data_IF_909038738199
#
_entry.id   IF_909038738199
#
_cell.length_a   1.000
_cell.length_b   1.000
_cell.length_c   1.000
_cell.angle_alpha   90.00
_cell.angle_beta   90.00
_cell.angle_gamma   90.00
#
_symmetry.space_group_name_H-M   'P 1'
#
loop_
_entity.id
_entity.type
_entity.pdbx_description
1 polymer ?
#
# COMPACT_ATOMS: atom_id res chain seq x y z
N UNK A 1 18.54 45.94 60.70
CA UNK A 1 18.85 43.87 60.29
C UNK A 1 17.85 42.96 60.32
N UNK A 2 17.44 42.42 59.79
CA UNK A 2 16.61 41.28 59.81
C UNK A 2 15.93 41.09 58.10
N UNK A 3 16.47 39.96 57.43
CA UNK A 3 16.01 39.51 56.33
C UNK A 3 15.24 38.50 56.30
N UNK A 4 14.12 38.28 55.90
CA UNK A 4 13.13 37.39 55.61
C UNK A 4 13.46 36.41 54.78
N UNK A 5 13.52 35.37 55.06
CA UNK A 5 13.85 34.04 53.71
C UNK A 5 12.78 33.93 53.02
N UNK A 6 13.11 33.61 51.52
CA UNK A 6 12.15 33.71 50.57
C UNK A 6 12.34 31.85 50.15
N UNK A 7 11.15 31.38 49.46
CA UNK A 7 10.50 30.18 49.23
C UNK A 7 11.58 29.71 47.90
N UNK A 8 12.01 28.17 48.44
CA UNK A 8 12.41 27.87 47.49
C UNK A 8 12.26 27.21 46.09
N UNK A 9 11.85 27.03 44.93
CA UNK A 9 12.19 26.62 43.83
C UNK A 9 11.91 25.25 43.57
N UNK A 10 11.11 23.80 43.23
CA UNK A 10 11.62 22.24 43.16
C UNK A 10 12.07 22.57 41.66
N UNK A 11 13.08 21.70 41.62
CA UNK A 11 13.71 21.60 40.09
C UNK A 11 12.95 20.50 39.66
N UNK A 12 13.54 20.33 38.06
CA UNK A 12 12.62 19.08 37.50
C UNK A 12 13.30 17.59 37.48
N UNK A 13 11.64 17.17 37.97
CA UNK A 13 11.67 15.53 38.26
C UNK A 13 12.24 14.74 37.12
N UNK A 14 13.21 13.88 36.71
CA UNK A 14 13.17 12.62 36.04
C UNK A 14 12.44 12.26 35.71
N UNK A 15 11.84 12.20 34.05
CA UNK A 15 11.18 11.10 34.02
C UNK A 15 11.89 9.72 33.48
N UNK A 16 11.19 8.83 34.00
CA UNK A 16 11.03 7.44 33.77
C UNK A 16 11.94 6.56 32.51
N UNK A 17 12.57 5.71 31.97
CA UNK A 17 13.24 5.30 31.36
C UNK A 17 11.83 4.44 30.73
N UNK A 18 11.72 4.44 29.50
CA UNK A 18 11.14 3.41 28.43
C UNK A 18 11.18 2.44 28.86
N UNK A 19 10.26 1.51 28.71
CA UNK A 19 11.04 -0.06 28.76
C UNK A 19 10.77 -0.87 27.13
N UNK A 20 11.70 -1.09 26.52
CA UNK A 20 11.43 -1.86 25.70
C UNK A 20 11.07 -3.00 25.54
N UNK A 21 9.94 -3.55 24.57
CA UNK A 21 9.31 -4.45 24.63
C UNK A 21 10.23 -5.91 24.32
N UNK A 22 10.71 -6.79 24.99
CA UNK A 22 11.07 -7.89 24.92
C UNK A 22 10.76 -8.91 23.29
N UNK A 23 12.34 -9.26 22.57
CA UNK A 23 12.28 -9.96 21.84
C UNK A 23 12.25 -11.52 22.11
N UNK A 24 11.15 -11.78 21.58
CA UNK A 24 11.17 -13.49 22.23
C UNK A 24 11.44 -13.95 20.73
N UNK A 25 12.97 -14.18 21.13
CA UNK A 25 13.81 -15.43 19.31
C UNK A 25 12.81 -16.79 19.83
N UNK A 26 12.00 -17.54 18.62
CA UNK A 26 11.82 -18.45 18.37
C UNK A 26 12.79 -19.11 17.10
N UNK A 27 13.12 -20.29 17.41
CA UNK A 27 13.86 -21.28 16.75
C UNK A 27 13.02 -21.74 16.17
N UNK A 28 13.33 -21.58 14.84
CA UNK A 28 12.63 -22.83 13.46
C UNK A 28 13.68 -23.75 13.17
N UNK A 29 13.44 -25.17 12.88
CA UNK A 29 13.97 -26.28 12.74
C UNK A 29 13.90 -26.79 11.15
N UNK A 30 14.91 -26.63 10.26
CA UNK A 30 14.97 -26.82 9.03
C UNK A 30 14.63 -28.24 8.55
N UNK A 31 13.89 -27.96 7.64
CA UNK A 31 13.56 -29.27 6.88
C UNK A 31 14.47 -29.94 5.38
N UNK A 32 14.68 -30.93 5.11
CA UNK A 32 16.08 -31.34 4.76
C UNK A 32 15.67 -31.67 3.24
N UNK A 33 17.22 -31.42 2.90
CA UNK A 33 17.59 -31.47 1.18
C UNK A 33 17.11 -32.24 0.78
N UNK A 34 16.63 -32.82 -0.64
CA UNK A 34 16.84 -33.82 -1.68
C UNK A 34 16.94 -33.82 -3.24
N UNK A 35 18.42 -34.17 -3.08
CA UNK A 35 19.12 -34.24 -4.27
C UNK A 35 18.33 -35.46 -5.28
N UNK A 36 18.53 -34.93 -6.95
CA UNK A 36 18.53 -35.42 -8.11
C UNK A 36 18.30 -34.61 -9.19
N UNK A 37 19.18 -34.67 -10.42
CA UNK A 37 20.38 -35.20 -10.73
C UNK A 37 19.74 -35.65 -12.33
N UNK A 38 20.77 -34.16 -13.47
CA UNK A 38 20.65 -35.31 -14.76
C UNK A 38 19.27 -35.17 -16.27
N UNK A 39 19.05 -35.18 -16.75
CA UNK A 39 20.83 -34.85 -17.97
C UNK A 39 19.60 -34.64 -19.59
N UNK A 40 20.40 -33.71 -20.43
CA UNK A 40 20.32 -33.31 -21.63
C UNK A 40 18.88 -34.21 -22.76
N UNK A 41 18.05 -33.11 -23.23
CA UNK A 41 18.75 -32.94 -24.68
C UNK A 41 17.76 -32.40 -25.56
N UNK A 42 18.93 -31.64 -26.54
CA UNK A 42 18.12 -30.45 -27.45
C UNK A 42 17.43 -30.96 -28.23
N UNK A 43 16.77 -30.21 -29.38
CA UNK A 43 16.30 -29.95 -30.24
C UNK A 43 15.89 -28.98 -30.84
N UNK A 44 16.09 -28.29 -32.42
CA UNK A 44 15.64 -27.00 -32.52
C UNK A 44 15.12 -27.00 -33.66
N UNK A 45 14.06 -25.92 -34.00
CA UNK A 45 13.66 -25.10 -35.11
C UNK A 45 13.20 -26.33 -36.81
N UNK A 46 12.13 -25.87 -37.59
CA UNK A 46 12.89 -25.06 -38.75
C UNK A 46 11.36 -23.78 -38.53
N UNK A 47 11.59 -23.02 -39.33
CA UNK A 47 11.15 -21.42 -39.45
C UNK A 47 10.48 -21.86 -41.16
N UNK A 48 9.87 -20.63 -41.44
CA UNK A 48 9.83 -20.02 -42.72
C UNK A 48 8.29 -20.59 -43.45
N UNK A 49 7.13 -19.50 -43.71
CA UNK A 49 7.58 -18.46 -44.50
C UNK A 49 6.64 -17.47 -44.56
N UNK A 50 6.85 -16.05 -45.11
CA UNK A 50 5.64 -15.04 -45.54
C UNK A 50 5.99 -14.81 -46.61
N UNK A 51 4.77 -14.17 -47.27
CA UNK A 51 4.50 -12.58 -47.71
C UNK A 51 2.84 -12.33 -47.98
N UNK A 52 3.00 -11.20 -47.59
CA UNK A 52 3.08 -9.16 -48.07
C UNK A 52 2.05 -9.39 -49.19
N UNK A 53 1.61 -7.87 -48.56
CA UNK A 53 0.70 -6.88 -49.55
C UNK A 53 -0.88 -7.03 -49.74
N UNK A 54 -1.35 -6.14 -49.37
CA UNK A 54 -1.08 -4.41 -49.05
C UNK A 54 -1.89 -3.30 -49.37
N UNK A 55 -1.82 -2.01 -49.18
CA UNK A 55 -2.74 -1.08 -48.62
C UNK A 55 -2.46 -0.24 -50.08
N UNK A 56 -3.11 0.90 -50.68
CA UNK A 56 -4.50 1.29 -50.21
C UNK A 56 -5.16 2.29 -50.42
N UNK A 57 -6.11 3.45 -49.51
CA UNK A 57 -6.96 4.39 -49.82
C UNK A 57 -7.49 5.04 -50.43
N UNK A 58 -8.19 6.24 -50.66
CA UNK A 58 -9.75 6.74 -50.06
C UNK A 58 -10.49 7.47 -50.83
N UNK A 59 -11.81 7.93 -50.20
CA UNK A 59 -12.28 9.24 -50.60
C UNK A 59 -13.41 9.74 -49.50
N UNK A 60 -13.75 10.97 -50.13
CA UNK A 60 -14.41 12.10 -48.98
C UNK A 60 -15.26 12.64 -50.27
N UNK A 61 -15.90 13.83 -49.87
CA UNK A 61 -16.54 14.05 -49.11
C UNK A 61 -18.51 14.73 -49.50
N UNK A 62 -19.58 15.41 -49.03
CA UNK A 62 -20.48 16.04 -49.58
C UNK A 62 -21.47 16.96 -48.39
N UNK A 63 -21.82 18.02 -48.57
CA UNK A 63 -23.11 18.79 -48.28
C UNK A 63 -23.65 19.54 -48.84
N UNK A 64 -24.55 20.85 -49.07
CA UNK A 64 -25.68 20.73 -47.52
C UNK A 64 -26.74 21.12 -48.44
N UNK A 65 -27.69 21.52 -47.57
CA UNK A 65 -29.22 22.55 -47.81
C UNK A 65 -29.38 22.64 -46.40
N UNK A 66 -30.08 24.57 -46.72
CA UNK A 66 -30.50 25.24 -46.13
C UNK A 66 -31.59 25.83 -45.83
N UNK A 67 -32.39 25.93 -44.10
CA UNK A 67 -33.14 26.71 -43.63
C UNK A 67 -34.85 26.84 -43.99
N UNK A 68 -36.11 27.08 -43.04
CA UNK A 68 -35.52 28.51 -42.26
C UNK A 68 -36.77 28.11 -41.36
N UNK A 69 -36.35 29.16 -40.09
CA UNK A 69 -37.33 29.78 -38.86
C UNK A 69 -38.00 29.32 -37.85
N UNK A 70 -37.71 30.14 -36.95
CA UNK A 70 -38.56 30.32 -35.51
C UNK A 70 -38.07 31.20 -34.71
N UNK A 71 -38.16 31.86 -34.06
CA UNK A 71 -37.57 32.44 -32.96
C UNK A 71 -38.68 32.12 -31.98
N UNK A 72 -37.99 31.61 -30.90
CA UNK A 72 -38.97 31.64 -29.90
C UNK A 72 -37.69 31.51 -28.65
N UNK A 73 -37.72 32.62 -27.73
CA UNK A 73 -36.68 33.10 -26.41
C UNK A 73 -37.32 31.70 -25.19
N UNK A 74 -36.77 30.74 -25.20
CA UNK A 74 -36.22 30.19 -24.00
C UNK A 74 -35.08 30.34 -23.34
N UNK A 75 -35.42 30.74 -22.04
CA UNK A 75 -34.41 31.02 -21.03
C UNK A 75 -33.15 30.42 -20.97
N UNK A 76 -32.05 30.88 -21.61
CA UNK A 76 -31.00 29.32 -20.84
C UNK A 76 -30.40 29.13 -19.89
N UNK A 77 -31.43 28.29 -19.52
CA UNK A 77 -30.60 27.49 -18.04
C UNK A 77 -29.64 26.90 -18.96
N UNK A 78 -27.72 27.12 -18.37
CA UNK A 78 -27.35 26.31 -18.56
C UNK A 78 -26.95 25.17 -18.30
N UNK A 79 -27.32 24.21 -19.28
CA UNK A 79 -27.26 22.97 -18.75
C UNK A 79 -25.79 22.60 -18.64
N UNK A 80 -25.90 22.74 -17.44
CA UNK A 80 -24.01 22.13 -16.70
C UNK A 80 -23.77 21.06 -17.70
N UNK A 81 -22.65 20.66 -18.46
CA UNK A 81 -22.20 19.63 -19.33
C UNK A 81 -22.47 18.46 -18.46
N UNK A 82 -23.19 17.80 -19.22
CA UNK A 82 -22.79 16.52 -17.80
C UNK A 82 -21.67 16.17 -17.64
N UNK A 83 -20.79 15.94 -16.29
CA UNK A 83 -19.41 15.76 -15.99
C UNK A 83 -18.48 14.83 -17.06
N UNK A 84 -17.36 15.16 -17.90
CA UNK A 84 -16.62 14.48 -18.94
C UNK A 84 -16.67 12.93 -18.62
N UNK A 85 -17.55 12.01 -19.24
CA UNK A 85 -17.47 11.12 -19.11
C UNK A 85 -16.38 9.95 -19.27
N UNK A 86 -15.96 9.42 -17.32
CA UNK A 86 -15.19 8.76 -17.30
C UNK A 86 -15.12 7.48 -17.88
N UNK A 87 -14.63 7.90 -19.11
CA UNK A 87 -14.54 6.33 -19.69
C UNK A 87 -13.82 5.97 -20.22
N UNK A 88 -12.99 6.18 -19.56
CA UNK A 88 -11.17 5.20 -19.47
C UNK A 88 -10.62 4.82 -18.64
N UNK A 89 -10.32 3.83 -18.24
CA UNK A 89 -9.71 2.68 -17.29
C UNK A 89 -8.46 2.48 -17.49
N UNK A 90 -7.83 2.17 -16.33
CA UNK A 90 -6.40 1.63 -16.75
C UNK A 90 -6.18 0.08 -16.04
N UNK A 91 -7.44 -0.42 -15.90
CA UNK A 91 -7.76 -1.76 -15.44
C UNK A 91 -6.93 -2.74 -16.68
N UNK A 92 -6.67 -4.16 -16.26
CA UNK A 92 -6.04 -5.05 -17.33
C UNK A 92 -6.36 -6.35 -17.01
N UNK A 93 -6.41 -7.19 -17.83
CA UNK A 93 -6.72 -8.62 -17.20
C UNK A 93 -7.99 -8.45 -16.71
N UNK A 94 -7.78 -9.58 -15.33
CA UNK A 94 -8.62 -10.03 -14.62
C UNK A 94 -9.65 -8.39 -13.92
N UNK A 95 -9.06 -7.55 -13.82
CA UNK A 95 -9.24 -6.39 -12.44
C UNK A 95 -9.80 -5.59 -13.22
N UNK A 96 -10.92 -5.07 -12.89
CA UNK A 96 -12.21 -4.37 -12.90
C UNK A 96 -12.66 -3.32 -11.99
N UNK A 97 -12.87 -1.85 -12.20
CA UNK A 97 -13.44 -0.51 -12.07
C UNK A 97 -14.64 -0.39 -12.23
N UNK A 98 -15.53 0.82 -11.72
CA UNK A 98 -17.26 0.62 -11.89
C UNK A 98 -17.16 1.25 -13.46
N UNK A 99 -16.16 1.80 -14.27
CA UNK A 99 -15.99 2.36 -15.58
C UNK A 99 -16.36 0.93 -16.25
N UNK A 100 -15.46 -0.34 -16.25
CA UNK A 100 -15.25 -1.35 -16.73
C UNK A 100 -16.45 -2.29 -16.63
N UNK A 101 -17.03 -2.08 -15.41
CA UNK A 101 -18.13 -2.82 -15.01
C UNK A 101 -19.26 -2.09 -15.53
N UNK A 102 -19.63 -0.92 -15.64
CA UNK A 102 -20.79 -0.01 -16.78
C UNK A 102 -20.77 -0.79 -17.68
N UNK A 103 -19.70 -0.22 -18.43
CA UNK A 103 -18.82 -0.79 -20.24
C UNK A 103 -19.63 -2.44 -19.98
N UNK A 104 -19.38 -3.00 -20.00
CA UNK A 104 -19.93 -4.44 -19.82
C UNK A 104 -20.98 -4.91 -19.87
N UNK A 105 -22.07 -4.11 -19.12
CA UNK A 105 -23.23 -5.15 -19.10
C UNK A 105 -24.08 -5.93 -18.09
N UNK A 106 -22.96 -5.97 -17.46
CA UNK A 106 -23.35 -7.49 -16.26
C UNK A 106 -22.31 -7.68 -15.20
N UNK A 107 -22.61 -8.74 -13.77
CA UNK A 107 -22.52 -8.82 -13.04
C UNK A 107 -20.49 -8.99 -13.30
N UNK A 108 -19.56 -9.32 -12.28
CA UNK A 108 -18.12 -8.80 -12.42
C UNK A 108 -18.17 -10.56 -12.30
N UNK A 109 -17.22 -10.94 -13.45
CA UNK A 109 -17.08 -12.40 -13.78
C UNK A 109 -16.50 -12.98 -12.60
N UNK A 110 -16.11 -12.52 -11.60
CA UNK A 110 -15.06 -12.82 -10.33
C UNK A 110 -16.10 -12.68 -8.76
N UNK A 111 -17.36 -12.97 -9.39
CA UNK A 111 -18.22 -12.74 -7.83
C UNK A 111 -18.22 -14.99 -7.60
N UNK A 112 -17.11 -15.14 -7.10
CA UNK A 112 -16.99 -16.45 -6.83
C UNK A 112 -16.47 -16.32 -4.97
N UNK A 113 -16.81 -17.52 -4.07
CA UNK A 113 -18.11 -17.23 -2.96
C UNK A 113 -16.83 -16.65 -2.09
N UNK A 114 -17.68 -15.52 -1.31
CA UNK A 114 -17.02 -15.19 0.39
C UNK A 114 -16.63 -16.71 0.87
N UNK A 115 -15.23 -16.81 0.81
CA UNK A 115 -15.08 -17.64 1.89
C UNK A 115 -14.70 -17.27 3.52
N UNK A 116 -15.25 -17.65 4.07
CA UNK A 116 -15.88 -17.77 5.29
C UNK A 116 -14.48 -16.61 5.76
N UNK A 117 -14.98 -15.47 6.14
CA UNK A 117 -13.80 -14.38 6.26
C UNK A 117 -13.98 -14.09 7.99
N UNK A 118 -13.07 -14.53 8.74
CA UNK A 118 -13.23 -14.16 10.23
C UNK A 118 -12.58 -12.71 10.02
N UNK A 119 -13.16 -11.69 10.81
CA UNK A 119 -12.90 -10.61 10.65
C UNK A 119 -12.31 -10.12 11.65
N UNK A 120 -10.64 -9.70 12.43
CA UNK A 120 -10.22 -9.04 13.28
C UNK A 120 -9.45 -7.71 12.69
N UNK A 121 -10.07 -6.72 13.95
CA UNK A 121 -9.44 -5.71 13.89
C UNK A 121 -8.13 -5.67 14.65
N UNK A 122 -7.01 -4.54 14.61
CA UNK A 122 -5.61 -4.50 14.79
C UNK A 122 -5.80 -3.45 15.70
N UNK A 123 -5.25 -3.25 17.03
CA UNK A 123 -5.23 -2.21 17.54
C UNK A 123 -3.86 -2.12 17.73
N UNK A 124 -3.11 -0.88 17.61
CA UNK A 124 -1.78 -0.40 17.58
C UNK A 124 -1.06 -0.68 18.63
N UNK A 125 -2.18 0.18 19.79
CA UNK A 125 -1.60 0.05 21.48
C UNK A 125 -1.46 -1.04 21.70
N UNK A 126 -1.82 -2.09 21.62
CA UNK A 126 -1.32 -2.98 22.07
C UNK A 126 -0.77 -4.11 21.26
N UNK A 127 -0.82 -4.13 19.73
CA UNK A 127 0.10 -5.07 18.56
C UNK A 127 -0.77 -6.49 18.36
N UNK A 128 -1.89 -6.24 18.87
CA UNK A 128 -3.12 -7.51 18.87
C UNK A 128 -3.99 -7.18 17.72
N UNK A 129 -4.50 -8.67 17.30
CA UNK A 129 -5.78 -8.70 16.43
C UNK A 129 -6.90 -8.89 17.46
N UNK A 130 -7.95 -8.62 17.37
CA UNK A 130 -9.06 -9.09 18.15
C UNK A 130 -10.22 -8.76 17.24
N UNK A 131 -10.88 -10.24 17.34
CA UNK A 131 -12.15 -9.97 16.69
C UNK A 131 -13.11 -9.09 16.74
N UNK A 132 -14.42 -8.92 15.85
CA UNK A 132 -14.60 -7.97 15.56
C UNK A 132 -16.04 -7.95 16.33
N UNK A 133 -16.58 -7.05 16.99
CA UNK A 133 -17.82 -6.95 18.06
C UNK A 133 -18.96 -7.34 17.13
N UNK A 134 -19.85 -8.01 17.72
CA UNK A 134 -21.05 -9.12 16.98
C UNK A 134 -20.62 -10.17 15.77
N UNK A 135 -19.02 -10.40 15.93
CA UNK A 135 -18.84 -11.92 15.14
C UNK A 135 -18.98 -12.94 16.44
N UNK A 136 -18.76 -13.86 15.45
CA UNK A 136 -18.10 -15.92 16.46
C UNK A 136 -16.79 -15.20 16.94
N UNK A 137 -16.17 -14.47 17.24
CA UNK A 137 -14.96 -14.50 17.28
C UNK A 137 -14.64 -13.36 18.32
N UNK A 138 -16.10 -12.22 18.62
CA UNK A 138 -15.85 -11.50 19.85
C UNK A 138 -15.12 -11.86 21.35
N UNK A 139 -14.45 -10.85 21.96
CA UNK A 139 -13.51 -11.57 22.75
C UNK A 139 -12.34 -12.47 22.72
N UNK A 140 -12.00 -12.46 21.43
CA UNK A 140 -11.01 -13.50 21.50
C UNK A 140 -10.01 -12.56 20.55
N UNK A 141 -8.28 -13.19 20.73
CA UNK A 141 -7.38 -12.21 19.80
C UNK A 141 -6.10 -12.54 19.61
N UNK A 142 -5.41 -12.77 18.66
CA UNK A 142 -3.50 -12.97 18.32
C UNK A 142 -3.09 -11.60 18.28
N UNK A 143 -1.66 -12.05 19.20
CA UNK A 143 -0.43 -10.84 18.52
C UNK A 143 -0.31 -11.09 17.03
N UNK A 144 -0.33 -9.78 16.93
CA UNK A 144 -0.26 -9.82 14.93
C UNK A 144 0.95 -8.37 14.77
N UNK A 145 2.21 -9.07 14.81
CA UNK A 145 3.26 -8.65 15.04
C UNK A 145 3.85 -7.69 13.64
N UNK A 146 4.45 -7.01 13.79
CA UNK A 146 4.66 -6.39 11.91
C UNK A 146 4.74 -5.20 11.62
N UNK A 147 3.69 -4.93 12.36
CA UNK A 147 2.32 -3.49 11.96
C UNK A 147 3.22 -2.47 12.89
N UNK A 148 2.96 -1.01 12.80
CA UNK A 148 3.10 -0.31 13.32
C UNK A 148 2.84 0.75 12.95
N UNK A 149 1.64 1.65 13.72
CA UNK A 149 0.88 3.11 12.61
C UNK A 149 1.42 4.06 13.64
N UNK A 150 2.05 5.12 13.04
CA UNK A 150 1.82 6.50 13.57
C UNK A 150 1.14 7.58 13.36
N UNK A 151 0.23 8.03 14.00
CA UNK A 151 -0.77 8.52 13.98
C UNK A 151 -0.25 10.48 14.00
N UNK A 152 -1.20 11.32 12.93
CA UNK A 152 -0.77 12.74 12.90
C UNK A 152 1.09 13.08 12.60
N UNK A 153 1.25 11.65 11.52
CA UNK A 153 2.78 12.10 10.95
C UNK A 153 2.90 13.13 10.11
N UNK A 154 1.67 13.63 9.32
CA UNK A 154 1.74 14.99 9.28
C UNK A 154 1.13 15.74 9.65
N UNK A 155 1.02 17.00 9.46
CA UNK A 155 0.25 18.31 9.79
C UNK A 155 -0.46 18.67 8.80
N UNK A 156 -1.88 19.01 8.95
CA UNK A 156 -2.86 19.10 7.93
C UNK A 156 -2.15 20.28 6.49
N UNK A 157 -1.61 20.96 7.30
CA UNK A 157 -0.86 21.92 6.33
C UNK A 157 0.20 21.65 5.19
N UNK A 158 0.95 20.70 5.76
CA UNK A 158 2.04 19.41 4.92
C UNK A 158 1.20 18.56 4.27
N UNK A 159 -0.54 17.98 4.71
CA UNK A 159 -1.32 17.41 3.40
C UNK A 159 -1.93 18.12 2.50
N UNK A 160 -2.15 19.06 2.55
CA UNK A 160 -2.31 19.96 2.11
C UNK A 160 -1.67 20.39 0.52
N UNK A 161 -0.46 21.02 1.23
CA UNK A 161 0.59 21.34 -0.01
C UNK A 161 1.50 20.09 -0.31
N UNK A 162 1.34 18.95 0.34
CA UNK A 162 1.73 17.62 -0.57
C UNK A 162 0.64 17.39 -1.51
N UNK A 163 -0.75 17.53 -1.39
CA UNK A 163 -1.81 17.36 -2.58
C UNK A 163 -1.83 17.91 -3.29
N UNK A 164 -1.72 19.45 -2.97
CA UNK A 164 -1.63 19.87 -4.26
C UNK A 164 -0.70 20.10 -5.16
N UNK A 165 0.99 19.70 -4.04
CA UNK A 165 1.92 19.12 -5.78
C UNK A 165 2.19 18.48 -6.56
N UNK A 166 0.96 16.93 -5.34
CA UNK A 166 0.86 16.02 -6.37
C UNK A 166 -0.01 16.41 -7.66
N UNK A 167 -1.08 17.13 -7.54
CA UNK A 167 -1.96 17.48 -8.39
C UNK A 167 -1.76 18.40 -9.70
N UNK A 168 -0.25 18.92 -9.21
CA UNK A 168 0.08 20.00 -10.51
C UNK A 168 0.99 19.20 -11.62
N UNK A 169 1.05 17.43 -11.12
CA UNK A 169 1.54 16.91 -12.14
C UNK A 169 0.70 15.77 -12.47
N UNK A 170 0.94 15.01 -13.19
CA UNK A 170 -0.24 14.19 -14.48
C UNK A 170 -0.02 13.12 -13.35
N UNK A 171 -1.39 12.86 -13.19
CA UNK A 171 -1.94 11.48 -12.63
C UNK A 171 -2.04 10.52 -13.91
N UNK A 172 -1.47 9.54 -13.63
CA UNK A 172 -1.88 8.12 -14.55
C UNK A 172 -3.10 6.94 -14.37
N UNK A 173 -3.71 6.77 -14.95
CA UNK A 173 -4.42 5.27 -14.75
C UNK A 173 -3.71 4.87 -14.36
N UNK A 174 -4.68 3.61 -13.44
CA UNK A 174 -3.96 2.60 -12.92
C UNK A 174 -5.05 1.72 -12.89
N UNK A 175 -4.70 0.49 -12.24
CA UNK A 175 -5.66 -0.89 -12.42
C UNK A 175 -6.74 -0.30 -11.47
N UNK A 176 -7.71 -1.22 -11.47
CA UNK A 176 -8.96 -1.14 -10.39
C UNK A 176 -9.19 0.33 -9.93
N UNK A 177 -9.38 0.94 -11.18
CA UNK A 177 -9.86 2.47 -10.64
C UNK A 177 -9.07 3.56 -10.25
N UNK A 178 -8.24 3.07 -9.79
CA UNK A 178 -6.83 3.75 -9.20
C UNK A 178 -6.51 4.65 -10.09
N UNK A 179 -5.35 6.04 -9.55
CA UNK A 179 -4.81 7.00 -10.50
C UNK A 179 -3.04 6.58 -10.01
N UNK A 180 -2.21 6.93 -10.71
CA UNK A 180 -0.69 6.81 -9.52
C UNK A 180 0.50 7.65 -9.89
N UNK A 181 1.03 8.05 -9.63
CA UNK A 181 2.65 8.59 -10.25
C UNK A 181 3.56 7.50 -8.94
N UNK A 182 4.54 7.35 -10.29
CA UNK A 182 5.72 6.32 -9.74
C UNK A 182 7.05 6.98 -9.79
N UNK A 183 7.95 7.29 -8.65
CA UNK A 183 8.82 8.17 -8.47
C UNK A 183 10.26 6.95 -8.01
N UNK A 184 10.68 6.35 -9.45
CA UNK A 184 11.44 5.18 -8.86
C UNK A 184 12.26 4.04 -10.04
N UNK A 185 12.99 3.82 -9.67
CA UNK A 185 13.79 3.00 -11.41
C UNK A 185 12.60 2.10 -12.09
N UNK A 186 12.72 2.06 -13.23
CA UNK A 186 11.70 1.16 -14.06
C UNK A 186 12.08 -0.59 -13.69
N UNK A 187 11.16 -0.80 -13.41
CA UNK A 187 11.27 -2.42 -13.12
C UNK A 187 10.63 -3.65 -13.46
N UNK A 188 11.23 -4.51 -14.42
CA UNK A 188 10.47 -5.67 -14.65
C UNK A 188 10.71 -6.79 -13.79
N UNK A 189 9.15 -6.69 -13.19
CA UNK A 189 9.56 -8.05 -11.83
C UNK A 189 9.61 -8.86 -11.97
N UNK A 190 8.68 -9.25 -13.58
CA UNK A 190 9.22 -11.16 -14.24
C UNK A 190 10.32 -11.82 -14.30
N UNK A 191 11.25 -10.59 -14.81
CA UNK A 191 12.69 -11.08 -15.28
C UNK A 191 13.50 -10.52 -14.16
N UNK A 192 13.15 -9.98 -12.79
CA UNK A 192 13.87 -9.01 -12.26
C UNK A 192 14.85 -8.52 -12.54
N UNK A 193 15.00 -7.55 -13.39
CA UNK A 193 15.44 -6.75 -14.05
C UNK A 193 15.43 -5.01 -13.91
N UNK A 194 16.30 -4.39 -13.26
CA UNK A 194 16.13 -2.82 -12.67
C UNK A 194 16.98 -1.88 -13.83
N UNK A 195 16.07 -1.31 -13.87
CA UNK A 195 16.54 0.43 -14.84
C UNK A 195 16.48 1.73 -14.45
N UNK A 196 17.87 2.41 -14.51
CA UNK A 196 17.79 3.79 -13.94
C UNK A 196 16.45 4.82 -14.78
N UNK A 197 16.93 4.48 -15.70
CA UNK A 197 15.89 4.55 -16.78
C UNK A 197 15.57 6.69 -16.67
N UNK A 198 14.25 7.45 -16.44
CA UNK A 198 13.91 8.73 -16.70
C UNK A 198 13.96 8.98 -14.79
N UNK A 199 13.99 8.01 -14.06
CA UNK A 199 14.37 8.00 -12.24
C UNK A 199 15.40 9.53 -12.00
N UNK A 200 15.07 10.03 -11.43
CA UNK A 200 15.67 11.47 -11.22
C UNK A 200 15.51 11.91 -9.62
N UNK A 201 15.20 10.98 -8.94
CA UNK A 201 15.48 11.42 -7.57
C UNK A 201 13.86 11.52 -7.30
N UNK A 202 13.36 11.02 -5.56
CA UNK A 202 12.08 10.86 -4.82
C UNK A 202 12.06 13.02 -5.35
N UNK A 203 10.33 13.57 -5.12
CA UNK A 203 9.70 14.39 -5.38
C UNK A 203 10.25 15.05 -3.84
N UNK A 204 10.31 16.80 -4.44
CA UNK A 204 10.35 17.55 -3.07
C UNK A 204 9.90 17.53 -2.07
N UNK A 205 8.82 17.45 -2.01
CA UNK A 205 7.30 17.51 -0.59
C UNK A 205 7.71 16.50 -0.24
N UNK A 206 8.24 15.06 -0.56
CA UNK A 206 8.40 14.38 0.17
C UNK A 206 10.04 14.05 1.24
N UNK A 207 10.95 15.52 1.22
CA UNK A 207 11.99 15.71 1.64
C UNK A 207 11.88 15.43 3.03
N UNK A 208 11.05 16.34 3.60
CA UNK A 208 10.90 16.79 5.08
C UNK A 208 9.53 14.90 5.65
N UNK A 209 9.17 14.65 4.83
CA UNK A 209 8.50 13.12 5.15
C UNK A 209 9.49 11.90 5.23
N UNK A 210 10.76 12.10 4.81
CA UNK A 210 11.69 11.27 4.65
C UNK A 210 12.56 11.33 5.92
N UNK A 211 12.86 12.49 5.85
CA UNK A 211 13.80 13.07 7.21
C UNK A 211 13.03 12.90 8.27
N UNK A 212 11.81 12.91 8.76
CA UNK A 212 10.95 12.61 10.17
C UNK A 212 11.11 11.44 10.02
N UNK A 213 11.14 10.18 9.33
CA UNK A 213 10.68 8.87 9.34
C UNK A 213 11.81 8.57 9.95
N UNK A 214 13.27 9.28 9.91
CA UNK A 214 14.22 8.92 10.34
C UNK A 214 14.33 9.31 12.16
N UNK A 215 13.43 10.10 12.50
CA UNK A 215 13.53 10.12 14.07
C UNK A 215 12.46 8.84 14.71
N UNK A 216 11.98 8.05 13.92
CA UNK A 216 10.98 6.49 14.84
C UNK A 216 12.51 5.99 14.73
N UNK A 217 12.66 5.27 15.77
CA UNK A 217 13.05 3.98 15.88
C UNK A 217 13.84 2.73 14.98
N UNK A 218 11.80 2.48 15.01
CA UNK A 218 11.92 1.60 13.59
C UNK A 218 12.24 1.89 12.22
N UNK A 219 12.38 3.14 12.00
CA UNK A 219 13.08 3.81 10.55
C UNK A 219 14.14 4.64 10.79
N UNK A 220 14.96 4.56 11.39
CA UNK A 220 16.53 5.18 11.43
C UNK A 220 17.32 5.11 10.34
N UNK A 221 17.24 3.79 10.07
CA UNK A 221 18.51 3.47 9.18
C UNK A 221 17.63 3.25 7.79
N UNK A 222 16.23 3.58 7.68
CA UNK A 222 15.36 3.48 6.40
C UNK A 222 15.50 4.50 5.28
N UNK A 223 15.80 4.21 4.47
CA UNK A 223 16.16 5.12 2.98
C UNK A 223 15.34 4.58 1.88
N UNK A 224 14.67 5.13 1.61
CA UNK A 224 13.70 4.77 0.32
C UNK A 224 14.24 5.32 -1.20
N UNK A 225 14.28 4.40 -1.98
CA UNK A 225 14.70 4.37 -3.12
C UNK A 225 13.18 4.58 -4.67
N UNK A 226 12.09 4.20 -3.80
CA UNK A 226 10.85 4.28 -4.35
C UNK A 226 9.92 5.43 -4.22
N UNK A 227 8.63 6.09 -4.32
CA UNK A 227 7.77 6.56 -3.54
C UNK A 227 6.75 6.05 -4.67
N UNK A 228 5.55 5.13 -4.46
CA UNK A 228 4.46 5.09 -5.52
C UNK A 228 3.36 6.16 -4.43
N UNK A 229 2.99 7.12 -5.27
CA UNK A 229 1.46 7.66 -5.04
C UNK A 229 0.09 7.34 -5.73
N UNK A 230 -0.74 6.54 -4.92
CA UNK A 230 -1.94 6.15 -5.44
C UNK A 230 -2.88 7.09 -4.67
N UNK A 231 -4.10 7.27 -6.22
CA UNK A 231 -5.16 8.11 -5.71
C UNK A 231 -6.10 7.36 -6.00
N UNK A 232 -7.15 7.32 -4.90
CA UNK A 232 -7.88 6.48 -4.99
C UNK A 232 -9.51 7.35 -5.27
N UNK A 233 -10.50 6.65 -5.48
CA UNK A 233 -11.76 7.80 -6.40
C UNK A 233 -13.23 6.56 -5.97
N UNK A 234 -13.96 6.74 -5.11
CA UNK A 234 -15.21 6.36 -4.93
C UNK A 234 -15.97 5.89 -6.28
N UNK A 235 -16.18 7.22 -7.06
CA UNK A 235 -16.99 6.78 -7.93
C UNK A 235 -16.35 6.48 -9.04
N UNK A 236 -15.19 5.84 -9.41
CA UNK A 236 -14.27 4.74 -10.49
C UNK A 236 -14.21 3.26 -9.67
N UNK A 237 -14.94 3.35 -8.13
CA UNK A 237 -14.61 2.08 -7.34
C UNK A 237 -13.47 1.26 -7.43
N UNK A 238 -12.22 2.68 -6.84
CA UNK A 238 -10.85 2.37 -6.50
C UNK A 238 -10.58 1.39 -5.43
N UNK A 239 -10.23 0.31 -5.71
CA UNK A 239 -9.54 -0.85 -4.60
C UNK A 239 -8.24 -1.02 -4.70
N UNK A 240 -7.38 -2.08 -4.32
CA UNK A 240 -6.37 -2.26 -4.70
C UNK A 240 -6.53 -3.69 -3.66
N UNK A 241 -6.14 -4.97 -4.76
CA UNK A 241 -6.36 -6.25 -4.65
C UNK A 241 -5.05 -7.10 -3.88
N UNK A 242 -5.60 -7.64 -2.58
CA UNK A 242 -4.94 -8.83 -1.87
C UNK A 242 -3.04 -8.91 -2.89
N UNK A 243 -2.21 -9.03 -2.38
CA UNK A 243 -0.83 -8.73 -3.15
C UNK A 243 0.13 -8.33 -1.86
N UNK A 244 1.65 -9.56 -1.97
CA UNK A 244 2.99 -9.20 -1.43
C UNK A 244 3.57 -8.22 -2.46
N UNK A 245 4.80 -7.18 -1.85
CA UNK A 245 5.34 -6.37 -2.65
C UNK A 245 6.57 -7.22 -3.05
N UNK A 246 7.41 -7.15 -4.32
CA UNK A 246 8.21 -7.99 -4.76
C UNK A 246 9.71 -8.13 -3.56
N UNK A 247 9.88 -9.09 -2.75
CA UNK A 247 10.82 -8.76 -1.76
C UNK A 247 12.34 -9.60 -2.34
N UNK A 248 12.23 -9.55 -3.70
CA UNK A 248 13.67 -9.50 -4.28
C UNK A 248 14.56 -8.30 -4.59
N UNK A 249 13.21 -7.08 -4.49
CA UNK A 249 13.91 -5.75 -4.74
C UNK A 249 13.45 -5.01 -3.58
N UNK A 250 12.61 -5.12 -3.02
CA UNK A 250 12.41 -4.20 -1.73
C UNK A 250 12.61 -4.66 -0.66
N UNK A 251 13.37 -3.64 0.80
CA UNK A 251 13.94 -4.02 1.66
C UNK A 251 12.82 -4.36 2.72
N UNK A 252 13.12 -4.37 3.83
CA UNK A 252 12.08 -5.17 5.04
C UNK A 252 11.13 -4.25 5.67
N UNK A 253 11.32 -2.96 5.30
CA UNK A 253 10.21 -2.11 5.45
C UNK A 253 9.31 -1.57 4.25
N UNK A 254 7.78 -1.99 4.32
CA UNK A 254 6.90 -0.64 3.85
C UNK A 254 6.73 0.08 4.38
N UNK A 255 6.31 1.34 3.83
CA UNK A 255 6.12 2.21 5.07
C UNK A 255 5.13 3.35 3.74
N UNK A 256 4.23 3.00 4.05
CA UNK A 256 2.94 3.96 3.60
C UNK A 256 1.83 5.18 4.32
N UNK A 257 2.07 6.50 3.48
CA UNK A 257 1.49 7.35 4.48
C UNK A 257 0.38 7.65 3.84
N UNK A 258 -0.64 7.49 4.98
CA UNK A 258 -2.61 8.04 4.30
C UNK A 258 -2.77 9.27 3.96
N UNK A 259 -3.42 10.15 2.94
CA UNK A 259 -3.65 11.17 3.01
C UNK A 259 -4.91 11.51 2.45
N UNK A 260 -5.82 12.84 3.07
CA UNK A 260 -6.93 13.19 2.42
C UNK A 260 -7.94 12.49 3.44
N UNK A 261 -8.54 11.01 2.95
CA UNK A 261 -9.45 10.35 3.77
C UNK A 261 -8.73 9.18 4.76
N UNK A 262 -9.47 8.81 5.75
CA UNK A 262 -9.26 7.31 6.39
C UNK A 262 -9.64 6.12 4.99
N UNK A 263 -8.98 5.24 5.81
CA UNK A 263 -9.41 3.79 4.85
C UNK A 263 -8.60 2.45 5.99
N UNK A 264 -9.03 1.87 5.65
CA UNK A 264 -8.55 0.20 6.42
C UNK A 264 -7.76 -1.06 4.98
N UNK A 265 -6.52 -1.21 5.91
CA UNK A 265 -5.60 -1.82 5.29
C UNK A 265 -5.86 -3.41 5.59
N UNK A 266 -6.57 -4.15 4.71
CA UNK A 266 -7.34 -5.90 4.85
C UNK A 266 -5.81 -6.28 4.51
N UNK A 267 -5.43 -6.95 5.84
CA UNK A 267 -4.36 -8.19 6.13
C UNK A 267 -4.76 -9.49 5.68
N UNK A 268 -4.64 -9.90 4.60
CA UNK A 268 -4.93 -11.64 4.70
C UNK A 268 -3.51 -12.62 4.48
N UNK A 269 -3.91 -14.12 4.53
CA UNK A 269 -2.95 -14.88 4.39
C UNK A 269 -3.61 -15.89 3.58
N UNK A 270 -2.83 -16.51 2.34
CA UNK A 270 -3.29 -18.28 1.60
C UNK A 270 -2.41 -19.36 2.38
N UNK A 271 -1.34 -18.62 3.42
CA UNK A 271 -0.65 -20.32 3.54
C UNK A 271 -1.43 -20.76 4.58
N UNK A 272 -0.92 -22.79 4.79
CA UNK A 272 -1.79 -23.50 5.51
C UNK A 272 -1.33 -23.12 6.89
N UNK A 273 -2.32 -23.86 8.00
CA UNK A 273 -2.21 -22.89 9.25
C UNK A 273 -3.09 -22.98 10.10
N UNK A 274 -3.04 -22.89 11.47
CA UNK A 274 -3.69 -22.15 12.36
C UNK A 274 -3.51 -21.23 12.98
N UNK A 275 -4.28 -20.36 13.11
CA UNK A 275 -4.21 -19.17 14.71
C UNK A 275 -4.18 -19.58 15.61
N UNK A 276 -4.10 -19.97 16.72
CA UNK A 276 -4.18 -19.89 18.16
C UNK A 276 -4.58 -18.66 18.48
N UNK A 277 -5.74 -18.24 18.91
CA UNK A 277 -6.33 -17.29 19.80
C UNK A 277 -6.73 -17.60 21.33
N UNK A 278 -6.10 -16.15 21.76
CA UNK A 278 -6.71 -16.47 23.52
C UNK A 278 -7.83 -15.03 23.42
N UNK A 279 -8.60 -15.30 25.15
CA UNK A 279 -9.53 -14.13 24.99
C UNK A 279 -9.12 -13.03 25.34
N UNK A 280 -9.06 -11.93 24.37
CA UNK A 280 -8.89 -10.71 24.14
C UNK A 280 -8.61 -9.80 26.17
N UNK A 281 -7.68 -9.58 25.80
CA UNK A 281 -6.95 -8.38 27.41
C UNK A 281 -8.04 -7.95 27.62
N UNK A 282 -9.02 -8.16 28.95
CA UNK A 282 -9.73 -7.51 29.37
C UNK A 282 -9.23 -6.36 30.52
N UNK A 283 -8.27 -4.90 29.75
CA UNK A 283 -8.03 -4.08 29.97
C UNK A 283 -6.25 -4.38 30.56
N UNK A 284 -6.10 -3.50 30.51
CA UNK A 284 -4.25 -3.46 30.28
C UNK A 284 -3.59 -3.39 31.81
N UNK A 285 -2.40 -3.52 32.13
CA UNK A 285 -2.18 -4.80 32.39
C UNK A 285 -1.71 -5.42 33.95
N UNK A 286 -2.08 -7.05 33.93
CA UNK A 286 -1.13 -7.51 35.15
C UNK A 286 -0.84 -9.00 34.99
N UNK A 287 0.30 -9.33 35.22
CA UNK A 287 1.26 -10.39 35.35
C UNK A 287 0.25 -11.82 34.70
N UNK A 288 1.00 -12.56 33.78
CA UNK A 288 0.89 -13.86 33.13
C UNK A 288 1.33 -14.85 34.65
N UNK A 289 -0.06 -15.35 35.43
CA UNK A 289 -0.05 -16.24 35.85
C UNK A 289 0.33 -17.50 35.69
N UNK A 290 1.13 -17.99 36.13
CA UNK A 290 1.26 -19.69 35.55
C UNK A 290 0.25 -20.68 35.65
N UNK A 291 0.01 -21.37 34.79
CA UNK A 291 -0.28 -22.64 34.75
C UNK A 291 -2.18 -22.58 34.53
N UNK A 292 -3.16 -22.03 33.97
CA UNK A 292 -4.02 -22.67 33.49
C UNK A 292 -4.32 -22.61 32.22
N UNK A 293 -4.77 -23.76 31.17
CA UNK A 293 -4.72 -23.89 29.91
C UNK A 293 -5.96 -23.24 29.36
N UNK A 294 -5.58 -21.66 29.15
CA UNK A 294 -6.27 -20.73 28.64
C UNK A 294 -6.97 -21.50 27.62
N UNK A 295 -8.63 -21.86 27.51
CA UNK A 295 -9.12 -21.49 26.22
C UNK A 295 -8.28 -20.85 24.94
N UNK A 296 -7.69 -22.18 24.51
CA UNK A 296 -7.22 -21.96 23.45
C UNK A 296 -8.21 -22.10 21.84
N UNK A 297 -8.99 -21.15 21.02
CA UNK A 297 -9.42 -21.60 20.11
C UNK A 297 -8.71 -21.75 18.88
N UNK A 298 -8.46 -22.43 17.78
CA UNK A 298 -7.81 -22.31 16.44
C UNK A 298 -8.95 -21.90 15.07
N UNK A 299 -8.10 -20.93 14.65
CA UNK A 299 -8.94 -20.50 13.35
C UNK A 299 -7.78 -20.63 12.01
N UNK A 300 -8.18 -21.28 11.05
CA UNK A 300 -7.00 -21.73 9.41
C UNK A 300 -6.81 -20.15 9.40
N UNK A 301 -5.56 -19.69 8.75
CA UNK A 301 -4.97 -18.56 8.54
C UNK A 301 -5.77 -18.13 7.43
N UNK A 302 -6.38 -19.09 6.43
CA UNK A 302 -6.91 -18.30 5.11
C UNK A 302 -8.23 -18.28 5.26
N UNK A 303 -9.31 -18.29 6.61
CA UNK A 303 -10.36 -17.83 6.41
C UNK A 303 -10.13 -16.34 7.58
N UNK A 304 -9.02 -15.92 7.65
CA UNK A 304 -8.57 -14.65 8.79
C UNK A 304 -8.53 -13.61 8.16
N UNK A 305 -9.46 -12.21 7.86
CA UNK A 305 -8.61 -11.03 7.44
C UNK A 305 -8.61 -9.93 8.72
N UNK A 306 -7.30 -9.36 8.57
CA UNK A 306 -7.05 -8.42 9.90
C UNK A 306 -7.06 -7.28 9.14
N UNK A 307 -8.04 -6.05 9.71
CA UNK A 307 -8.55 -5.06 9.51
C UNK A 307 -7.41 -3.81 10.15
N UNK A 308 -6.09 -3.33 9.35
CA UNK A 308 -6.21 -2.31 9.84
C UNK A 308 -6.34 -0.51 9.91
N UNK A 309 -6.89 -0.10 10.85
CA UNK A 309 -7.50 1.02 10.81
C UNK A 309 -5.83 2.07 10.13
N UNK A 310 -6.54 2.46 8.81
CA UNK A 310 -5.47 3.45 8.41
C UNK A 310 -6.27 4.95 8.77
N UNK A 311 -6.32 6.27 9.89
CA UNK A 311 -6.84 7.44 10.24
C UNK A 311 -5.74 8.49 8.88
N UNK A 312 -6.51 9.31 8.36
CA UNK A 312 -5.92 10.59 7.44
C UNK A 312 -4.79 10.71 8.60
N UNK A 313 -3.30 11.45 7.77
CA UNK A 313 -2.71 11.67 7.94
C UNK A 313 -1.50 10.97 8.77
N UNK A 314 -1.57 9.51 8.90
CA UNK A 314 -1.29 8.11 9.57
C UNK A 314 -0.18 7.82 8.59
N UNK A 315 1.11 7.34 9.26
CA UNK A 315 2.30 6.64 8.68
C UNK A 315 1.97 4.78 8.91
N UNK A 316 1.98 4.24 8.16
CA UNK A 316 1.91 2.43 8.39
C UNK A 316 3.12 1.99 8.27
N UNK A 317 3.75 1.53 8.87
CA UNK A 317 4.83 0.41 8.81
C UNK A 317 4.87 -0.96 8.54
N UNK A 318 5.10 -1.36 7.65
CA UNK A 318 4.85 -3.08 7.66
C UNK A 318 6.24 -3.85 7.75
N UNK A 319 6.53 -4.88 8.46
CA UNK A 319 7.79 -5.25 8.47
C UNK A 319 7.61 -6.84 8.96
N UNK A 320 8.68 -7.83 8.76
CA UNK A 320 8.56 -8.84 9.16
C UNK A 320 7.30 -10.26 8.79
N UNK A 321 6.79 -10.39 9.43
CA UNK A 321 5.48 -11.48 9.16
C UNK A 321 4.66 -10.54 8.50
N UNK A 322 4.22 -9.65 8.85
CA UNK A 322 2.66 -8.39 8.39
C UNK A 322 3.55 -7.98 7.07
N UNK A 323 4.40 -8.13 6.22
CA UNK A 323 5.04 -7.63 5.58
C UNK A 323 5.46 -8.84 4.16
N UNK A 324 6.35 -9.93 4.74
CA UNK A 324 6.19 -10.99 4.31
C UNK A 324 5.47 -12.00 3.56
N UNK A 325 4.28 -12.34 5.02
CA UNK A 325 3.75 -13.67 4.88
C UNK A 325 1.98 -13.49 4.55
N UNK A 326 1.88 -11.79 4.85
CA UNK A 326 0.31 -11.25 4.91
C UNK A 326 0.16 -10.44 3.44
N UNK A 327 -0.56 -10.62 2.59
CA UNK A 327 -1.03 -9.61 1.89
C UNK A 327 -1.96 -8.74 2.10
N UNK A 328 -1.29 -7.71 1.60
CA UNK A 328 -2.26 -6.98 1.82
C UNK A 328 -3.30 -5.57 0.74
N UNK A 329 -4.19 -5.46 1.17
CA UNK A 329 -5.29 -4.67 -0.01
C UNK A 329 -5.96 -3.85 0.49
N UNK A 330 -6.50 -2.65 0.01
CA UNK A 330 -7.50 -1.75 0.06
C UNK A 330 -9.02 -2.07 -0.51
N UNK A 331 -10.15 -2.98 0.30
CA UNK A 331 -11.12 -3.07 -0.37
C UNK A 331 -11.70 -1.72 -0.71
N UNK A 332 -12.60 -1.89 -1.93
CA UNK A 332 -13.43 -0.72 -2.58
C UNK A 332 -14.61 0.01 -1.66
N UNK A 333 -15.00 -1.19 -0.68
CA UNK A 333 -15.95 -0.58 0.67
C UNK A 333 -15.43 0.50 1.41
N UNK A 334 -14.12 0.40 1.57
CA UNK A 334 -13.04 1.05 2.55
C UNK A 334 -12.70 2.65 1.88
N UNK A 335 -13.19 2.70 0.21
CA UNK A 335 -13.17 4.16 -0.48
C UNK A 335 -13.88 4.25 -0.22
N UNK A 336 -14.43 5.40 0.80
CA UNK A 336 -15.85 6.41 0.84
C UNK A 336 -15.75 7.55 0.62
N UNK A 337 -14.36 8.20 0.49
CA UNK A 337 -14.01 9.87 -0.23
C UNK A 337 -12.24 9.11 -0.58
N UNK A 338 -12.29 10.36 -1.82
CA UNK A 338 -10.67 10.61 -2.35
C UNK A 338 -9.92 10.29 -1.01
N UNK A 339 -9.02 9.45 -1.58
CA UNK A 339 -7.83 9.28 -0.69
C UNK A 339 -6.62 9.09 -1.61
N UNK A 340 -5.35 9.60 -1.08
CA UNK A 340 -3.94 9.46 -1.50
C UNK A 340 -3.30 8.22 -0.65
N UNK A 341 -2.90 7.52 -1.00
CA UNK A 341 -1.61 6.67 -0.27
C UNK A 341 -0.09 6.73 -0.93
N UNK A 342 0.82 7.05 -0.36
CA UNK A 342 1.98 7.54 -0.45
C UNK A 342 2.96 6.27 0.18
N UNK A 343 3.44 5.39 -0.98
CA UNK A 343 3.93 4.15 -0.56
C UNK A 343 5.43 4.70 -0.64
N UNK A 344 6.91 4.36 0.08
CA UNK A 344 8.19 4.66 0.10
C UNK A 344 8.15 3.26 0.43
N UNK A 345 9.31 2.96 -0.06
CA UNK A 345 10.16 0.96 -0.12
C UNK A 345 11.56 1.72 -0.31
N UNK A 346 12.45 1.00 0.72
CA UNK A 346 13.69 0.64 0.45
C UNK A 346 14.38 -0.52 -0.21
N UNK A 347 16.08 -0.76 -0.48
CA UNK A 347 16.26 -1.65 -1.22
C UNK A 347 16.22 -3.08 -0.31
N UNK A 348 16.29 -4.52 -1.10
CA UNK A 348 16.48 -5.19 -0.97
C UNK A 348 18.01 -5.48 -0.20
N UNK A 349 18.32 -6.47 0.84
CA UNK A 349 19.96 -6.77 1.32
C UNK A 349 21.08 -7.04 0.02
N UNK A 350 20.08 -7.83 -1.46
CA UNK A 350 20.89 -7.70 -2.57
C UNK A 350 21.50 -6.71 -2.91
N UNK A 351 20.93 -5.17 -2.85
CA UNK A 351 21.14 -3.92 -3.32
C UNK A 351 22.25 -3.07 -2.26
N UNK A 352 22.07 -3.84 -0.65
CA UNK A 352 23.09 -3.20 0.26
C UNK A 352 24.02 -3.41 0.29
N UNK A 353 25.21 -2.72 1.59
CA UNK A 353 26.25 -3.06 1.90
C UNK A 353 26.69 -4.73 2.11
N UNK A 354 27.64 -5.11 1.19
CA UNK A 354 28.01 -6.44 0.62
C UNK A 354 26.93 -7.39 0.05
N UNK A 355 26.05 -6.92 -0.88
CA UNK A 355 25.15 -7.19 -1.28
C UNK A 355 25.72 -7.02 -2.96
N UNK A 356 24.96 -8.40 -3.71
CA UNK A 356 25.48 -8.59 -5.23
C UNK A 356 25.21 -7.58 -6.23
N UNK A 357 24.51 -6.77 -5.90
CA UNK A 357 24.18 -5.29 -6.72
C UNK A 357 24.51 -4.16 -5.70
N UNK A 358 25.16 -3.94 -4.78
CA UNK A 358 25.58 -2.94 -4.21
C UNK A 358 25.82 -1.91 -4.64
N UNK A 359 26.93 -1.52 -6.18
CA UNK A 359 26.85 -0.68 -6.87
C UNK A 359 25.68 -0.13 -7.42
N UNK A 360 24.82 -0.65 -7.90
CA UNK A 360 23.36 -0.17 -8.60
C UNK A 360 22.80 0.24 -7.16
N UNK A 361 22.48 -0.16 -6.24
CA UNK A 361 22.13 0.71 -5.38
C UNK A 361 22.16 1.18 -4.61
N UNK A 362 24.01 2.09 -4.31
CA UNK A 362 24.30 3.07 -3.73
C UNK A 362 23.87 4.10 -4.66
N UNK A 363 24.01 3.92 -6.20
CA UNK A 363 23.45 4.85 -7.28
C UNK A 363 21.81 5.14 -7.20
N UNK A 364 21.52 4.18 -6.69
CA UNK A 364 19.96 4.47 -6.62
C UNK A 364 20.10 5.31 -5.65
N UNK A 365 20.16 4.81 -4.57
CA UNK A 365 19.72 5.73 -3.53
C UNK A 365 20.50 6.87 -3.47
N UNK A 366 21.46 7.45 -3.88
CA UNK A 366 22.41 8.51 -3.84
C UNK A 366 21.22 9.81 -4.79
N UNK A 367 20.90 8.96 -6.28
CA UNK A 367 19.94 9.38 -7.14
C UNK A 367 18.20 9.70 -6.11
N UNK A 368 18.08 8.78 -5.70
CA UNK A 368 16.58 8.95 -4.74
C UNK A 368 16.56 10.51 -3.76
N UNK A 369 17.63 10.22 -2.73
CA UNK A 369 17.66 11.22 -1.85
C UNK A 369 18.42 12.92 -2.51
N UNK A 370 18.49 12.80 -3.99
CA UNK A 370 18.52 13.79 -4.61
C UNK A 370 16.96 15.00 -4.51
N UNK A 371 16.21 14.33 -4.26
CA UNK A 371 14.44 14.72 -4.14
C UNK A 371 14.46 16.03 -5.42
N UNK A 372 14.51 15.07 -6.89
CA UNK A 372 14.85 16.13 -7.74
C UNK A 372 13.46 15.45 -9.34
N UNK A 373 12.91 14.58 -8.14
CA UNK A 373 12.36 13.79 -8.94
C UNK A 373 10.98 14.19 -9.57
N UNK A 374 10.52 14.09 -10.86
CA UNK A 374 9.30 14.01 -11.25
C UNK A 374 8.45 13.17 -11.23
N UNK A 375 7.07 12.54 -11.54
CA UNK A 375 6.51 11.26 -12.04
C UNK A 375 6.86 10.71 -13.13
N UNK A 376 7.91 9.22 -13.09
CA UNK A 376 8.20 8.80 -14.44
C UNK A 376 7.19 8.23 -15.22
N UNK A 377 7.28 8.65 -16.69
CA UNK A 377 6.70 7.90 -17.57
C UNK A 377 6.17 6.46 -17.91
#
# INVERSE_FOLDING_TARGET
MARRRGPRVPGPQHGNPTLAPAIASVQEVAPRESVRGGDRRKEASPRSSRPARGLPLPAAPAAPHLRPGRRDAAMAAAAVAPPEVLRECGCKGIRTCLICERQRGGDPPWQHPSQKTHRFIYYPDTGWAVGAEESDFEGWAFPFPGVTLIEDFVTREEEAEMVQLMDRDPWKLSQSGRRKQDYGPKVNFRKQKLKMADFRGLPSFSREVVRRMGLYPILEDFQPVEQCNLDYCPERGSAIDPHLDDAWLWGERLVSLSLLAPTVLSMSREAPGSLLLCLAPSGFPEALADSAMAPSRSVPCQEVEVAVPLPRRSLVVLSGGARHQWKHAIHRRHVRARRVGVTFRELSAEFGPGGKQQELGQELLQMALSFQGRPTT
#
